data_IF_175839326876
#
_entry.id   IF_175839326876
#
_cell.length_a   1.000
_cell.length_b   1.000
_cell.length_c   1.000
_cell.angle_alpha   90.00
_cell.angle_beta   90.00
_cell.angle_gamma   90.00
#
_symmetry.space_group_name_H-M   'P 1'
#
loop_
_entity.id
_entity.type
_entity.pdbx_description
1 polymer ?
#
# COMPACT_ATOMS: atom_id res chain seq x y z
N UNK A 1 38.90 6.82 -2.57
CA UNK A 1 38.65 5.60 -4.28
C UNK A 1 40.02 4.88 -3.89
N UNK A 2 39.43 4.07 -3.30
CA UNK A 2 38.95 3.01 -3.11
C UNK A 2 39.35 1.80 -3.18
N UNK A 3 40.26 0.92 -2.34
CA UNK A 3 40.98 -0.52 -3.19
C UNK A 3 39.79 -1.21 -3.59
N UNK A 4 38.90 -1.47 -3.09
CA UNK A 4 37.94 -2.16 -3.43
C UNK A 4 36.96 -2.02 -4.68
N UNK A 5 37.51 -1.14 -4.99
CA UNK A 5 37.03 -0.62 -6.49
C UNK A 5 38.37 -1.18 -7.37
N UNK A 6 39.52 -0.95 -6.87
CA UNK A 6 40.49 -1.68 -8.28
C UNK A 6 40.57 -3.48 -7.88
N UNK A 7 40.55 -3.61 -6.83
CA UNK A 7 40.05 -5.21 -6.58
C UNK A 7 38.88 -5.67 -7.68
N UNK A 8 37.98 -4.91 -7.58
CA UNK A 8 36.83 -5.21 -8.42
C UNK A 8 37.24 -5.30 -10.06
N UNK A 9 37.76 -3.73 -10.04
CA UNK A 9 38.26 -4.49 -11.81
C UNK A 9 38.81 -4.93 -12.26
N UNK A 10 40.42 -5.08 -11.24
CA UNK A 10 40.93 -6.24 -11.38
C UNK A 10 40.06 -8.03 -11.78
N UNK A 11 39.58 -8.23 -10.60
CA UNK A 11 38.59 -9.47 -11.13
C UNK A 11 37.93 -9.49 -12.46
N UNK A 12 37.22 -8.25 -12.67
CA UNK A 12 36.81 -8.04 -13.73
C UNK A 12 37.00 -8.26 -15.16
N UNK A 13 38.34 -7.70 -15.21
CA UNK A 13 39.08 -7.97 -15.94
C UNK A 13 39.70 -9.32 -16.48
N UNK A 14 40.03 -10.13 -15.84
CA UNK A 14 40.47 -11.70 -15.78
C UNK A 14 38.91 -12.58 -16.71
N UNK A 15 37.84 -12.18 -16.34
CA UNK A 15 36.37 -12.81 -16.82
C UNK A 15 36.10 -12.25 -17.94
N UNK A 16 36.07 -11.26 -18.28
CA UNK A 16 35.43 -10.64 -19.50
C UNK A 16 36.29 -10.91 -20.67
N UNK A 17 37.24 -11.11 -20.60
CA UNK A 17 38.83 -11.29 -21.52
C UNK A 17 38.78 -12.70 -21.92
N UNK A 18 38.52 -13.97 -21.27
CA UNK A 18 39.13 -15.13 -21.53
C UNK A 18 37.91 -16.04 -21.83
N UNK A 19 36.58 -16.13 -21.84
CA UNK A 19 35.32 -17.28 -22.59
C UNK A 19 35.91 -16.63 -24.24
N UNK A 20 36.11 -15.66 -24.27
CA UNK A 20 36.55 -16.01 -25.57
C UNK A 20 37.42 -17.28 -26.66
N UNK A 21 38.19 -17.59 -25.78
CA UNK A 21 39.34 -18.64 -25.94
C UNK A 21 39.01 -20.23 -26.05
N UNK A 22 37.73 -20.59 -25.40
CA UNK A 22 37.11 -21.90 -25.27
C UNK A 22 36.99 -22.92 -26.66
N UNK A 23 37.60 -22.21 -27.29
CA UNK A 23 37.81 -22.62 -28.86
C UNK A 23 38.95 -23.23 -29.46
N UNK A 24 40.16 -23.14 -28.48
CA UNK A 24 41.64 -23.18 -28.98
C UNK A 24 41.89 -24.10 -27.82
N UNK A 25 41.41 -24.47 -26.46
CA UNK A 25 41.54 -25.43 -25.76
C UNK A 25 41.35 -26.79 -26.21
N UNK A 26 39.99 -27.35 -27.07
CA UNK A 26 39.36 -28.14 -27.72
C UNK A 26 40.31 -28.61 -28.66
N UNK A 27 41.20 -27.62 -29.09
CA UNK A 27 41.90 -27.98 -30.66
C UNK A 27 42.96 -28.90 -30.08
N UNK A 28 43.49 -28.40 -28.95
CA UNK A 28 44.99 -29.33 -28.99
C UNK A 28 44.66 -30.81 -28.38
N UNK A 29 43.76 -31.10 -27.72
CA UNK A 29 43.43 -32.53 -27.08
C UNK A 29 43.02 -33.14 -28.37
N UNK A 30 42.71 -33.04 -29.61
CA UNK A 30 42.65 -33.56 -30.88
C UNK A 30 43.68 -33.98 -31.92
N UNK A 31 44.93 -33.20 -31.23
CA UNK A 31 46.28 -33.77 -31.76
C UNK A 31 46.79 -35.13 -31.02
N UNK A 32 47.92 -36.01 -32.33
CA UNK A 32 47.99 -37.81 -32.07
C UNK A 32 49.29 -37.46 -31.04
N UNK A 33 50.22 -36.19 -30.86
CA UNK A 33 51.14 -36.13 -29.91
C UNK A 33 51.30 -34.75 -29.44
N UNK A 34 50.73 -34.05 -28.67
CA UNK A 34 51.28 -32.55 -28.44
C UNK A 34 52.61 -32.53 -27.70
N UNK A 35 53.46 -31.54 -28.38
CA UNK A 35 54.33 -30.82 -28.40
C UNK A 35 54.54 -30.63 -26.48
N UNK A 36 55.78 -30.25 -26.11
CA UNK A 36 55.83 -30.32 -24.59
C UNK A 36 55.13 -28.67 -24.29
N UNK A 37 55.46 -27.96 -25.38
CA UNK A 37 54.57 -26.21 -25.16
C UNK A 37 53.51 -26.02 -25.31
N UNK A 38 52.25 -26.97 -26.13
CA UNK A 38 51.39 -27.17 -26.24
C UNK A 38 50.81 -28.29 -24.62
N UNK A 39 51.65 -29.05 -24.33
CA UNK A 39 51.10 -29.97 -22.90
C UNK A 39 51.19 -28.42 -21.87
N UNK A 40 52.28 -27.69 -21.80
CA UNK A 40 52.27 -26.46 -20.82
C UNK A 40 50.85 -25.61 -21.12
N UNK A 41 51.00 -24.74 -22.08
CA UNK A 41 49.39 -24.17 -22.70
C UNK A 41 47.86 -24.97 -21.89
N UNK A 42 47.77 -25.94 -22.36
CA UNK A 42 46.94 -27.08 -21.84
C UNK A 42 46.82 -26.92 -20.49
N UNK A 43 47.40 -27.05 -20.06
CA UNK A 43 47.57 -27.06 -18.66
C UNK A 43 47.41 -26.09 -18.00
N UNK A 44 47.91 -24.88 -18.19
CA UNK A 44 47.74 -23.45 -18.07
C UNK A 44 45.92 -23.57 -18.30
N UNK A 45 45.73 -23.27 -19.36
CA UNK A 45 44.07 -23.09 -19.71
C UNK A 45 43.35 -24.24 -18.49
N UNK A 46 43.48 -24.99 -18.38
CA UNK A 46 42.71 -25.84 -17.39
C UNK A 46 42.66 -25.31 -15.77
N UNK A 47 44.14 -24.87 -15.63
CA UNK A 47 44.06 -24.09 -14.24
C UNK A 47 43.55 -22.98 -14.03
N UNK A 48 43.60 -22.01 -14.97
CA UNK A 48 43.00 -20.82 -15.23
C UNK A 48 41.20 -21.47 -15.18
N UNK A 49 40.94 -22.05 -15.79
CA UNK A 49 39.59 -22.15 -16.28
C UNK A 49 39.17 -23.04 -14.66
N UNK A 50 40.47 -23.57 -13.41
CA UNK A 50 39.66 -24.15 -12.32
C UNK A 50 39.67 -22.93 -11.50
N UNK A 51 40.72 -21.91 -11.37
CA UNK A 51 40.27 -20.63 -10.37
C UNK A 51 39.62 -19.85 -11.38
N UNK A 52 39.14 -19.38 -12.29
CA UNK A 52 37.70 -18.76 -12.79
C UNK A 52 36.52 -19.61 -12.05
N UNK A 53 36.43 -20.60 -12.42
CA UNK A 53 35.39 -21.48 -11.43
C UNK A 53 35.03 -21.41 -10.21
N UNK A 54 36.20 -21.66 -9.53
CA UNK A 54 36.32 -21.55 -8.36
C UNK A 54 36.08 -20.21 -7.93
N UNK A 55 36.36 -19.00 -8.56
CA UNK A 55 36.17 -17.91 -8.58
C UNK A 55 34.06 -17.45 -8.99
N UNK A 56 33.22 -18.23 -9.21
CA UNK A 56 32.11 -18.43 -9.52
C UNK A 56 31.79 -18.82 -8.10
N UNK A 57 30.07 -17.55 -7.89
CA UNK A 57 29.13 -17.71 -6.67
C UNK A 57 28.19 -18.70 -7.32
N UNK A 58 27.31 -19.32 -6.04
CA UNK A 58 26.49 -20.03 -6.46
C UNK A 58 25.18 -19.95 -5.96
N UNK A 59 23.72 -20.01 -7.02
CA UNK A 59 22.62 -19.51 -7.03
C UNK A 59 22.13 -20.17 -5.11
N UNK A 60 21.51 -19.04 -4.33
CA UNK A 60 20.92 -20.18 -3.21
C UNK A 60 19.70 -21.13 -3.62
N UNK A 61 18.74 -20.22 -4.41
CA UNK A 61 17.39 -20.34 -5.25
C UNK A 61 17.37 -21.19 -6.71
N UNK A 62 18.48 -20.97 -7.38
CA UNK A 62 18.83 -22.50 -8.49
C UNK A 62 19.75 -22.78 -9.25
N UNK A 63 20.88 -22.92 -7.75
CA UNK A 63 21.79 -23.79 -7.72
C UNK A 63 22.82 -23.54 -9.15
N UNK A 64 22.36 -22.79 -9.85
CA UNK A 64 23.27 -21.91 -11.12
C UNK A 64 24.54 -21.05 -10.61
N UNK A 65 25.53 -21.04 -11.28
CA UNK A 65 27.26 -20.76 -11.16
C UNK A 65 26.79 -18.84 -12.07
N UNK A 66 27.35 -17.76 -11.11
CA UNK A 66 27.63 -16.65 -12.25
C UNK A 66 28.57 -16.06 -11.34
N UNK A 67 29.12 -14.83 -11.95
CA UNK A 67 30.16 -13.54 -11.41
C UNK A 67 29.74 -12.78 -10.44
N UNK A 68 30.31 -12.40 -9.73
CA UNK A 68 29.89 -11.19 -8.25
C UNK A 68 29.19 -9.77 -9.07
N UNK A 69 29.10 -10.13 -10.37
CA UNK A 69 28.62 -8.66 -10.97
C UNK A 69 27.10 -8.83 -11.06
N UNK A 70 27.06 -10.17 -11.83
CA UNK A 70 25.64 -10.71 -12.24
C UNK A 70 25.07 -11.10 -10.84
N UNK A 71 25.59 -11.08 -9.70
CA UNK A 71 24.63 -11.31 -8.26
C UNK A 71 24.53 -10.43 -7.62
N UNK A 72 23.32 -10.97 -6.67
CA UNK A 72 23.02 -9.93 -5.42
C UNK A 72 23.88 -10.78 -4.38
N UNK A 73 24.37 -9.97 -3.23
CA UNK A 73 24.99 -10.84 -1.94
C UNK A 73 23.38 -10.06 -1.09
N UNK A 74 22.95 -11.25 -0.28
CA UNK A 74 21.88 -11.30 0.89
C UNK A 74 22.63 -10.20 2.08
N UNK A 75 21.67 -9.60 3.08
CA UNK A 75 21.73 -9.24 4.24
C UNK A 75 22.56 -10.22 5.34
N UNK A 76 22.26 -11.96 4.95
CA UNK A 76 22.74 -12.77 5.79
C UNK A 76 24.29 -13.20 5.92
N UNK A 77 24.99 -12.10 4.92
CA UNK A 77 26.11 -12.03 4.41
C UNK A 77 27.06 -13.67 3.45
N UNK A 78 26.25 -14.54 3.54
CA UNK A 78 26.48 -16.19 3.59
C UNK A 78 25.25 -16.46 2.08
N UNK A 79 24.28 -16.31 1.30
CA UNK A 79 23.89 -16.54 0.49
C UNK A 79 24.03 -15.52 -1.01
N UNK A 80 23.73 -15.95 -1.57
CA UNK A 80 23.88 -14.78 -3.48
C UNK A 80 22.46 -15.66 -4.24
N UNK A 81 22.23 -14.61 -4.86
CA UNK A 81 20.88 -14.57 -5.84
C UNK A 81 21.40 -14.34 -7.10
N UNK A 82 21.22 -15.10 -8.22
CA UNK A 82 20.80 -14.31 -9.26
C UNK A 82 19.90 -13.62 -9.87
N UNK A 83 19.85 -12.49 -10.55
CA UNK A 83 18.70 -11.63 -10.84
C UNK A 83 17.59 -12.79 -11.14
N UNK A 84 16.96 -13.14 -12.01
CA UNK A 84 16.14 -14.19 -11.62
C UNK A 84 15.28 -14.67 -10.69
N UNK A 85 16.44 -15.64 -9.63
CA UNK A 85 15.69 -15.44 -8.95
C UNK A 85 15.05 -14.76 -7.93
N UNK A 86 16.39 -13.29 -7.51
CA UNK A 86 16.02 -12.33 -6.40
C UNK A 86 14.60 -11.63 -7.27
N UNK A 87 14.47 -11.77 -8.42
CA UNK A 87 12.84 -10.61 -8.87
C UNK A 87 11.77 -12.06 -8.55
N UNK A 88 12.03 -13.26 -8.56
CA UNK A 88 11.07 -14.23 -8.44
C UNK A 88 10.53 -14.37 -7.03
N UNK A 89 11.41 -14.09 -6.42
CA UNK A 89 11.62 -13.91 -4.56
C UNK A 89 10.31 -12.75 -4.30
N UNK A 90 10.69 -11.83 -4.50
CA UNK A 90 9.80 -10.62 -5.02
C UNK A 90 8.11 -10.79 -5.60
N UNK A 91 8.23 -11.26 -6.75
CA UNK A 91 6.62 -12.01 -7.08
C UNK A 91 6.18 -12.68 -6.25
N UNK A 92 7.19 -13.43 -5.88
CA UNK A 92 6.20 -14.56 -4.66
C UNK A 92 5.72 -13.85 -3.54
N UNK A 93 6.22 -12.48 -2.89
CA UNK A 93 5.67 -11.87 -2.13
C UNK A 93 4.92 -10.77 -2.43
N UNK A 94 4.61 -10.65 -3.96
CA UNK A 94 3.40 -9.62 -4.29
C UNK A 94 2.20 -10.58 -3.70
N UNK A 95 2.02 -12.01 -4.34
CA UNK A 95 1.14 -13.61 -4.57
C UNK A 95 0.61 -13.53 -3.08
N UNK A 96 1.64 -13.34 -1.96
CA UNK A 96 1.49 -14.19 -0.95
C UNK A 96 2.19 -13.29 0.59
N UNK A 97 1.19 -13.01 1.35
CA UNK A 97 1.20 -12.31 2.33
C UNK A 97 2.06 -12.55 3.67
N UNK A 98 2.29 -13.67 3.42
CA UNK A 98 2.89 -14.61 4.68
C UNK A 98 4.27 -14.50 4.36
N UNK A 99 5.00 -14.08 3.17
CA UNK A 99 6.27 -14.22 2.86
C UNK A 99 6.56 -12.95 2.70
N UNK A 100 5.76 -11.94 3.23
CA UNK A 100 6.08 -10.35 3.55
C UNK A 100 6.59 -9.86 5.09
N UNK A 101 7.87 -9.29 4.94
CA UNK A 101 8.55 -8.64 3.81
C UNK A 101 9.04 -9.88 3.39
N UNK A 102 9.74 -9.78 2.39
CA UNK A 102 11.20 -10.41 1.30
C UNK A 102 12.33 -10.89 2.55
N UNK A 103 12.37 -12.11 2.67
CA UNK A 103 13.64 -12.42 3.65
C UNK A 103 14.59 -13.18 3.07
N UNK A 104 15.82 -13.48 3.63
CA UNK A 104 16.97 -14.32 3.40
C UNK A 104 17.33 -14.90 4.80
N UNK A 105 17.12 -16.09 4.90
CA UNK A 105 17.04 -16.36 5.99
C UNK A 105 16.12 -15.70 7.55
N UNK A 106 16.49 -15.15 8.23
CA UNK A 106 15.49 -13.85 9.22
C UNK A 106 16.08 -12.74 8.81
N UNK A 107 16.80 -12.47 7.92
CA UNK A 107 17.05 -11.04 7.46
C UNK A 107 16.29 -10.26 6.32
N UNK A 108 15.69 -9.88 6.61
CA UNK A 108 14.86 -8.56 5.65
C UNK A 108 15.45 -7.95 4.28
N UNK A 109 15.43 -8.70 3.01
CA UNK A 109 15.66 -7.47 1.81
C UNK A 109 15.06 -6.51 1.64
N UNK A 110 15.53 -5.31 2.29
CA UNK A 110 15.24 -3.92 1.83
C UNK A 110 15.25 -4.00 0.76
N UNK A 111 13.76 -3.42 0.16
CA UNK A 111 13.39 -3.30 -1.02
C UNK A 111 14.17 -1.85 -2.11
N UNK A 112 14.50 -1.01 -1.38
CA UNK A 112 15.13 0.34 -1.40
C UNK A 112 16.79 0.19 -2.08
N UNK A 113 17.27 -1.19 -1.54
CA UNK A 113 18.70 -1.54 -1.54
C UNK A 113 18.73 -2.27 -3.22
N UNK A 114 18.03 -2.71 -3.50
CA UNK A 114 17.53 -4.01 -4.66
C UNK A 114 16.99 -3.68 -5.48
N UNK A 115 16.17 -2.51 -5.96
CA UNK A 115 14.81 -1.72 -6.77
C UNK A 115 15.99 -1.79 -8.02
N UNK A 116 17.11 -0.96 -7.88
CA UNK A 116 18.14 -1.25 -9.68
C UNK A 116 18.49 -2.38 -10.17
N UNK A 117 18.00 -3.15 -9.08
CA UNK A 117 18.56 -4.78 -10.11
C UNK A 117 17.23 -5.80 -10.52
N UNK A 118 16.02 -5.01 -9.98
CA UNK A 118 15.02 -5.51 -10.64
C UNK A 118 14.19 -4.95 -11.68
N UNK A 119 13.36 -5.69 -12.45
CA UNK A 119 12.60 -4.70 -14.08
C UNK A 119 11.77 -3.63 -12.95
N UNK A 120 11.81 -2.28 -13.93
CA UNK A 120 10.99 -1.23 -13.11
C UNK A 120 9.32 -1.81 -13.42
N UNK A 121 8.94 -2.32 -13.76
CA UNK A 121 7.64 -3.28 -13.66
C UNK A 121 7.48 -4.47 -12.62
N UNK A 122 8.17 -4.60 -12.31
CA UNK A 122 8.49 -5.47 -10.71
C UNK A 122 8.04 -4.40 -9.89
N UNK A 123 9.34 -3.27 -9.80
CA UNK A 123 9.23 -2.43 -9.12
C UNK A 123 8.23 -1.61 -8.61
N UNK A 124 7.73 -1.98 -9.99
CA UNK A 124 6.19 -0.51 -9.84
C UNK A 124 4.87 -1.96 -8.74
N UNK A 125 4.97 -2.66 -8.90
CA UNK A 125 3.92 -4.15 -8.42
C UNK A 125 3.96 -3.98 -7.19
N UNK A 126 5.82 -4.17 -6.77
CA UNK A 126 5.57 -4.57 -5.50
C UNK A 126 5.93 -3.56 -4.20
N UNK A 127 6.06 -1.88 -5.35
CA UNK A 127 5.78 -0.66 -4.61
C UNK A 127 4.36 -0.84 -4.18
N UNK A 128 3.66 -0.86 -4.66
CA UNK A 128 2.46 -0.61 -5.12
C UNK A 128 1.52 -1.57 -3.96
N UNK A 129 1.83 -3.12 -3.74
CA UNK A 129 1.81 -3.97 -3.38
C UNK A 129 2.20 -3.81 -1.47
N UNK A 130 3.72 -3.72 -1.38
CA UNK A 130 3.76 -2.97 -0.67
C UNK A 130 2.90 -2.04 0.37
N UNK A 131 2.84 -1.06 0.07
CA UNK A 131 1.86 -0.21 0.73
C UNK A 131 0.21 -0.73 0.98
N UNK A 132 0.25 -1.92 0.34
CA UNK A 132 -1.11 -2.49 0.68
C UNK A 132 -0.48 -3.70 1.95
N UNK A 133 0.57 -4.04 2.09
CA UNK A 133 0.36 -4.85 2.82
C UNK A 133 1.40 -4.53 4.57
N UNK A 134 1.66 -2.80 4.34
CA UNK A 134 2.11 -2.04 5.17
C UNK A 134 1.10 -1.77 6.35
N UNK A 135 -0.30 -1.51 5.71
CA UNK A 135 -1.52 -1.31 5.84
C UNK A 135 -1.83 -2.35 6.53
N UNK A 136 -3.10 -1.84 7.77
CA UNK A 136 -3.46 -3.13 8.72
C UNK A 136 -4.63 -3.84 8.03
N UNK A 137 -5.03 -5.35 8.09
CA UNK A 137 -6.01 -5.79 7.40
C UNK A 137 -7.61 -4.93 7.40
N UNK A 138 -7.91 -4.36 8.91
CA UNK A 138 -8.79 -3.71 8.69
C UNK A 138 -9.42 -2.88 8.51
N UNK A 139 -8.06 -1.89 8.29
CA UNK A 139 -8.10 -0.35 7.44
C UNK A 139 -7.75 -0.55 5.77
N UNK A 140 -7.55 -1.56 5.56
CA UNK A 140 -7.15 -1.77 3.98
C UNK A 140 -8.57 -1.15 3.31
N UNK A 141 -9.15 -0.38 2.44
CA UNK A 141 -10.05 -0.62 1.56
C UNK A 141 -9.75 -1.50 -0.22
N UNK A 142 -10.38 -2.07 -0.31
CA UNK A 142 -10.72 -2.64 -1.66
C UNK A 142 -11.80 -1.97 -2.16
N UNK A 143 -11.51 -1.83 -3.75
CA UNK A 143 -12.72 -1.73 -4.72
C UNK A 143 -13.87 -2.44 -4.45
N UNK A 144 -14.59 -2.16 -4.51
CA UNK A 144 -16.42 -2.59 -4.34
C UNK A 144 -16.83 -3.09 -5.93
N UNK A 145 -16.00 -3.08 -6.59
CA UNK A 145 -16.15 -3.71 -8.11
C UNK A 145 -16.36 -5.06 -7.91
N UNK A 146 -17.22 -6.15 -8.43
CA UNK A 146 -17.57 -7.17 -8.52
C UNK A 146 -16.20 -8.39 -9.01
N UNK A 147 -15.59 -7.60 -10.11
CA UNK A 147 -14.42 -7.94 -10.89
C UNK A 147 -13.32 -6.79 -10.61
N UNK A 148 -13.03 -6.50 -9.83
CA UNK A 148 -11.57 -5.08 -9.74
C UNK A 148 -11.66 -5.62 -7.83
N UNK A 149 -10.56 -6.28 -7.37
CA UNK A 149 -10.77 -6.54 -5.94
C UNK A 149 -8.88 -5.23 -5.48
N UNK A 150 -8.90 -4.38 -6.50
CA UNK A 150 -7.64 -3.68 -6.26
C UNK A 150 -7.77 -2.76 -5.29
N UNK A 151 -6.48 -2.96 -4.46
CA UNK A 151 -6.47 -2.43 -2.90
C UNK A 151 -6.35 -0.49 -3.66
N UNK A 152 -7.28 0.29 -2.34
CA UNK A 152 -7.36 1.42 -2.92
C UNK A 152 -5.97 2.33 -1.90
N UNK A 153 -5.23 2.86 -2.27
CA UNK A 153 -4.48 3.28 -1.33
C UNK A 153 -5.33 4.72 -0.87
N UNK A 154 -4.73 5.38 0.73
CA UNK A 154 -5.07 6.27 1.51
C UNK A 154 -5.00 7.69 0.27
N UNK A 155 -4.21 7.89 -0.13
CA UNK A 155 -4.31 8.79 -0.96
C UNK A 155 -5.18 9.43 -2.19
N UNK A 156 -5.93 8.18 -2.26
CA UNK A 156 -6.78 8.24 -3.33
C UNK A 156 -8.07 8.35 -2.38
N UNK A 157 -8.24 8.33 -1.04
CA UNK A 157 -9.56 8.38 -0.30
C UNK A 157 -9.64 10.03 -0.32
N UNK A 158 -11.05 10.80 -0.22
CA UNK A 158 -11.24 11.65 -0.37
C UNK A 158 -13.18 11.50 0.75
N UNK A 159 -13.57 12.43 1.78
CA UNK A 159 -14.35 12.68 2.51
C UNK A 159 -14.45 11.02 2.87
N UNK A 160 -14.07 9.79 3.56
CA UNK A 160 -14.42 8.59 3.23
C UNK A 160 -14.90 7.94 1.74
N UNK A 161 -14.72 8.32 0.84
CA UNK A 161 -14.60 7.45 -0.18
C UNK A 161 -13.53 7.40 -1.09
N UNK A 162 -13.43 6.07 -1.21
CA UNK A 162 -12.12 5.50 -1.87
C UNK A 162 -12.26 5.25 -3.07
N UNK A 163 -11.70 6.29 -4.16
CA UNK A 163 -11.67 6.07 -5.57
C UNK A 163 -10.83 5.22 -6.39
N UNK A 164 -11.26 4.28 -6.93
CA UNK A 164 -10.17 3.11 -7.19
C UNK A 164 -9.47 3.31 -9.00
N UNK A 165 -7.85 3.63 -8.75
CA UNK A 165 -7.08 3.93 -9.74
C UNK A 165 -7.73 2.96 -10.86
N UNK A 166 -7.94 1.69 -11.24
CA UNK A 166 -8.59 0.88 -12.21
C UNK A 166 -9.46 1.11 -13.22
N UNK A 167 -10.46 1.25 -12.37
CA UNK A 167 -12.30 1.11 -12.78
C UNK A 167 -12.66 2.33 -12.62
N UNK A 168 -12.18 3.24 -11.85
CA UNK A 168 -12.77 4.04 -11.27
C UNK A 168 -13.71 4.70 -10.50
N UNK A 169 -15.04 3.25 -10.09
CA UNK A 169 -15.18 3.12 -9.08
C UNK A 169 -15.28 3.69 -7.70
N UNK A 170 -16.21 3.82 -7.12
CA UNK A 170 -16.07 4.44 -6.17
C UNK A 170 -16.26 3.71 -4.54
N UNK A 171 -16.20 3.69 -3.23
CA UNK A 171 -15.87 2.31 -2.53
C UNK A 171 -16.60 3.72 -1.28
N UNK A 172 -17.44 3.26 -0.01
CA UNK A 172 -16.98 3.52 1.41
C UNK A 172 -16.16 2.56 1.91
N UNK A 173 -15.07 4.01 2.34
CA UNK A 173 -14.20 3.42 3.56
C UNK A 173 -14.64 2.85 4.83
N UNK A 174 -15.77 2.85 5.21
CA UNK A 174 -16.21 2.20 6.15
C UNK A 174 -17.10 1.00 6.10
N UNK A 175 -18.11 0.93 5.25
CA UNK A 175 -18.40 -0.41 4.77
C UNK A 175 -18.14 -1.14 3.87
N UNK A 176 -17.65 -0.40 3.22
CA UNK A 176 -16.39 -1.68 2.06
C UNK A 176 -17.59 -1.92 0.76
N UNK A 177 -18.56 -1.20 1.01
CA UNK A 177 -19.58 -1.13 -0.24
C UNK A 177 -19.37 0.36 -1.03
N UNK A 178 -20.33 -0.21 -2.17
CA UNK A 178 -20.03 0.99 -3.08
C UNK A 178 -20.69 2.54 -2.34
N UNK A 179 -19.81 3.46 -2.94
CA UNK A 179 -20.01 4.25 -2.23
C UNK A 179 -21.68 5.22 -2.33
N UNK A 180 -22.16 6.11 -0.96
CA UNK A 180 -23.86 6.23 -0.79
C UNK A 180 -23.06 7.53 -0.30
N UNK A 181 -24.18 8.92 -0.23
CA UNK A 181 -24.33 10.04 0.22
C UNK A 181 -24.97 9.73 1.67
N UNK A 182 -24.94 10.56 2.23
CA UNK A 182 -24.78 10.50 3.80
C UNK A 182 -23.57 9.90 4.70
N UNK A 183 -24.12 9.27 5.88
CA UNK A 183 -23.54 9.21 6.60
C UNK A 183 -23.81 7.61 6.13
N UNK A 184 -22.53 6.62 6.47
CA UNK A 184 -22.22 4.86 6.52
C UNK A 184 -23.75 4.68 7.43
N UNK A 185 -24.33 3.48 6.82
CA UNK A 185 -25.01 3.11 8.02
C UNK A 185 -24.42 2.14 8.55
N UNK A 186 -23.32 1.70 8.53
CA UNK A 186 -22.72 0.57 9.23
C UNK A 186 -21.61 1.61 9.94
N UNK A 187 -21.45 2.51 10.27
CA UNK A 187 -20.75 3.11 10.62
C UNK A 187 -21.62 3.41 12.21
N UNK A 188 -21.37 2.56 13.01
CA UNK A 188 -21.77 2.12 14.49
C UNK A 188 -21.68 3.50 15.22
N UNK A 189 -20.23 4.43 15.23
CA UNK A 189 -19.91 5.36 16.18
C UNK A 189 -21.07 6.82 15.74
N UNK A 190 -21.24 6.86 14.51
CA UNK A 190 -22.61 7.80 14.29
C UNK A 190 -23.63 7.52 14.57
N UNK A 191 -24.19 5.95 14.35
CA UNK A 191 -25.22 5.56 14.45
C UNK A 191 -26.09 5.48 16.10
N UNK A 192 -24.70 5.12 17.05
CA UNK A 192 -24.72 5.61 18.22
C UNK A 192 -25.30 7.10 18.89
N UNK A 193 -24.52 8.05 17.93
CA UNK A 193 -24.48 9.31 18.46
C UNK A 193 -25.86 9.59 18.06
N UNK A 194 -25.95 9.67 16.80
CA UNK A 194 -27.88 9.64 16.39
C UNK A 194 -29.06 8.92 17.04
N UNK A 195 -28.70 8.13 17.70
CA UNK A 195 -29.81 7.65 18.58
C UNK A 195 -29.52 8.35 19.93
N UNK A 196 -28.63 8.64 20.67
CA UNK A 196 -28.79 9.20 21.92
C UNK A 196 -28.86 10.73 21.12
N UNK A 197 -28.97 11.35 20.13
CA UNK A 197 -29.25 12.76 19.79
C UNK A 197 -31.03 13.03 19.96
N UNK A 198 -31.51 11.15 18.91
CA UNK A 198 -33.16 11.51 19.02
C UNK A 198 -33.36 10.95 20.24
N UNK A 199 -32.73 10.40 21.62
CA UNK A 199 -33.39 10.03 22.70
C UNK A 199 -33.33 11.45 23.18
N UNK A 200 -32.84 12.07 23.30
CA UNK A 200 -32.36 13.67 24.49
C UNK A 200 -33.09 14.80 23.71
N UNK A 201 -33.65 14.65 22.19
CA UNK A 201 -34.17 15.56 21.36
C UNK A 201 -32.99 17.00 20.89
N UNK A 202 -31.97 16.48 20.43
CA UNK A 202 -31.29 16.90 20.18
C UNK A 202 -31.19 17.05 18.62
N UNK A 203 -30.98 17.87 17.90
CA UNK A 203 -30.94 18.27 16.63
C UNK A 203 -29.51 18.23 15.80
N UNK A 204 -29.54 17.87 14.40
CA UNK A 204 -28.80 17.77 13.87
C UNK A 204 -28.63 19.02 12.70
N UNK A 205 -27.80 19.64 12.09
CA UNK A 205 -27.37 20.16 11.08
C UNK A 205 -27.86 19.53 9.98
N UNK A 206 -28.54 20.52 8.72
CA UNK A 206 -28.56 19.88 8.00
C UNK A 206 -27.82 19.73 6.96
N UNK A 207 -26.73 20.95 6.82
CA UNK A 207 -25.42 21.41 6.00
C UNK A 207 -25.24 20.18 5.58
N UNK A 208 -25.03 19.74 4.17
CA UNK A 208 -24.14 18.39 3.51
C UNK A 208 -22.98 18.36 4.14
N UNK A 209 -22.09 19.21 4.35
CA UNK A 209 -21.03 19.47 4.57
C UNK A 209 -20.74 18.85 6.53
N UNK A 210 -21.48 19.24 6.83
CA UNK A 210 -21.54 20.08 8.23
C UNK A 210 -21.96 18.84 9.26
N UNK A 211 -23.11 18.62 9.29
CA UNK A 211 -24.02 17.29 9.88
C UNK A 211 -23.98 17.13 11.23
N UNK A 212 -23.31 18.09 12.25
CA UNK A 212 -23.54 18.07 13.90
C UNK A 212 -24.24 18.28 14.49
N UNK A 213 -24.72 17.62 15.50
CA UNK A 213 -25.40 17.21 16.34
C UNK A 213 -25.25 18.74 17.61
N UNK A 214 -25.92 19.21 17.32
CA UNK A 214 -26.85 20.42 18.84
C UNK A 214 -27.67 19.96 19.52
N UNK A 215 -26.73 20.16 21.12
CA UNK A 215 -27.59 20.13 22.53
C UNK A 215 -27.93 21.51 22.90
N UNK A 216 -29.45 22.23 22.65
CA UNK A 216 -30.02 23.18 22.81
C UNK A 216 -30.49 22.92 24.73
N UNK A 217 -30.07 23.52 25.89
CA UNK A 217 -30.31 23.37 27.22
C UNK A 217 -31.34 24.63 26.99
N UNK A 218 -30.57 25.51 27.06
CA UNK A 218 -32.19 26.87 26.75
C UNK A 218 -32.22 27.35 25.16
N UNK A 219 -32.79 28.56 25.44
CA UNK A 219 -33.34 29.35 24.10
C UNK A 219 -34.00 29.21 22.81
N UNK A 220 -34.09 30.07 21.63
CA UNK A 220 -34.86 30.06 20.69
C UNK A 220 -34.51 28.55 19.92
N UNK A 221 -35.77 28.33 19.34
CA UNK A 221 -35.74 26.86 18.27
C UNK A 221 -34.79 27.65 16.57
N UNK A 222 -34.47 29.08 16.83
CA UNK A 222 -33.50 29.48 15.69
C UNK A 222 -32.03 28.86 16.41
N UNK A 223 -31.51 28.20 15.33
CA UNK A 223 -30.27 27.70 15.54
C UNK A 223 -29.65 28.41 14.48
N UNK A 224 -28.50 28.98 14.75
CA UNK A 224 -27.01 29.37 13.65
C UNK A 224 -26.39 28.06 14.17
N UNK A 225 -25.89 27.26 13.12
CA UNK A 225 -24.61 26.20 13.20
C UNK A 225 -23.24 27.11 13.30
N UNK A 226 -22.31 26.37 13.92
CA UNK A 226 -20.63 26.58 13.73
C UNK A 226 -20.47 27.10 12.09
N UNK A 227 -20.88 26.49 11.27
CA UNK A 227 -21.29 25.97 9.69
C UNK A 227 -21.68 27.47 9.23
N UNK A 228 -21.89 28.23 9.72
CA UNK A 228 -23.15 29.43 9.23
C UNK A 228 -24.54 29.09 9.06
N UNK A 229 -25.01 28.04 9.08
CA UNK A 229 -26.28 27.06 8.33
C UNK A 229 -27.34 27.69 9.51
N UNK A 230 -28.45 28.11 9.22
CA UNK A 230 -29.53 28.38 10.23
C UNK A 230 -30.88 27.45 9.88
N UNK A 231 -31.18 26.78 11.09
CA UNK A 231 -32.47 25.93 10.83
C UNK A 231 -33.27 25.90 12.31
N UNK A 232 -34.55 25.49 12.05
CA UNK A 232 -35.24 25.30 12.97
C UNK A 232 -34.65 23.81 13.98
N UNK A 233 -34.23 24.35 15.54
CA UNK A 233 -34.03 23.13 16.22
C UNK A 233 -34.89 21.85 16.55
N UNK A 234 -36.68 22.22 16.33
CA UNK A 234 -37.55 20.74 16.40
C UNK A 234 -37.46 20.57 15.21
N UNK A 235 -37.63 20.83 13.71
CA UNK A 235 -37.49 20.26 12.74
C UNK A 235 -36.29 19.71 11.68
N UNK A 236 -35.01 20.19 12.31
CA UNK A 236 -33.88 20.51 11.40
C UNK A 236 -34.08 21.54 9.67
N UNK A 237 -35.49 21.63 9.40
CA UNK A 237 -35.83 22.48 8.25
C UNK A 237 -34.73 23.57 8.20
N UNK A 238 -34.80 23.81 7.15
CA UNK A 238 -34.00 25.64 6.85
C UNK A 238 -35.12 26.96 8.17
N UNK A 239 -34.15 27.72 7.93
CA UNK A 239 -34.88 28.94 9.19
C UNK A 239 -35.71 29.41 8.40
N UNK A 240 -36.96 29.33 8.69
CA UNK A 240 -38.18 30.27 8.37
C UNK A 240 -39.00 29.56 7.08
N UNK A 241 -38.59 27.64 7.01
CA UNK A 241 -38.97 27.31 5.66
C UNK A 241 -40.06 26.16 6.38
N UNK A 242 -40.03 26.47 7.76
CA UNK A 242 -41.69 25.24 8.35
C UNK A 242 -42.33 26.31 9.57
N UNK A 243 -43.43 25.22 9.94
CA UNK A 243 -44.68 26.42 10.71
C UNK A 243 -44.69 25.63 12.01
N UNK A 244 -43.15 25.25 12.27
CA UNK A 244 -42.73 24.58 14.07
C UNK A 244 -42.68 26.05 14.71
N UNK A 245 -43.33 25.85 15.91
CA UNK A 245 -43.63 27.12 17.16
C UNK A 245 -42.82 27.91 17.52
N UNK A 246 -42.33 29.16 17.29
CA UNK A 246 -41.63 29.99 17.71
C UNK A 246 -41.33 30.23 19.19
N UNK A 247 -40.67 29.24 19.74
CA UNK A 247 -40.41 29.74 21.38
C UNK A 247 -39.35 30.62 21.53
N UNK A 248 -39.27 31.89 22.14
CA UNK A 248 -38.69 33.17 22.69
C UNK A 248 -38.36 32.82 24.08
N UNK A 249 -37.19 33.23 24.21
CA UNK A 249 -36.64 33.49 25.53
C UNK A 249 -37.90 33.50 26.75
N UNK A 250 -38.90 34.44 26.34
CA UNK A 250 -40.04 35.10 27.50
C UNK A 250 -40.57 33.64 27.89
N UNK A 251 -40.91 32.40 27.00
CA UNK A 251 -41.20 31.41 27.09
C UNK A 251 -41.12 30.54 28.29
N UNK A 252 -39.77 30.70 28.49
CA UNK A 252 -38.62 29.79 29.13
C UNK A 252 -38.60 29.83 30.39
N UNK A 253 -38.52 31.15 30.69
CA UNK A 253 -38.93 32.40 31.84
C UNK A 253 -40.25 32.23 32.34
N UNK A 254 -41.10 31.24 32.06
CA UNK A 254 -42.64 31.32 32.39
C UNK A 254 -42.77 29.75 32.88
N UNK A 255 -41.67 29.11 32.92
CA UNK A 255 -41.26 27.64 33.78
C UNK A 255 -42.32 26.77 33.16
N UNK A 256 -42.56 26.84 31.52
CA UNK A 256 -43.20 25.74 30.53
C UNK A 256 -41.85 25.01 30.21
N UNK A 257 -41.73 23.68 30.72
CA UNK A 257 -41.17 22.66 30.72
C UNK A 257 -41.21 22.12 28.93
N UNK A 258 -40.07 22.57 28.45
CA UNK A 258 -40.15 22.23 26.52
C UNK A 258 -40.50 21.06 26.81
N UNK A 259 -42.20 20.46 26.48
CA UNK A 259 -42.46 19.16 25.77
C UNK A 259 -41.69 18.17 25.03
N UNK A 260 -40.84 17.15 25.04
CA UNK A 260 -40.62 16.52 24.01
C UNK A 260 -41.19 16.42 22.45
N UNK A 261 -41.22 17.23 22.11
CA UNK A 261 -41.57 18.53 21.00
C UNK A 261 -42.47 17.48 20.31
N UNK A 262 -44.07 17.55 20.47
CA UNK A 262 -45.02 17.03 19.57
C UNK A 262 -44.56 17.53 17.78
N UNK A 263 -44.12 16.49 17.03
CA UNK A 263 -43.08 17.23 15.76
C UNK A 263 -41.72 17.43 15.70
N UNK A 264 -41.26 16.67 16.96
CA UNK A 264 -39.69 16.50 16.40
C UNK A 264 -39.37 15.67 15.50
N UNK A 265 -38.07 15.87 14.88
CA UNK A 265 -37.59 14.51 13.93
C UNK A 265 -36.29 15.16 13.51
N UNK A 266 -35.18 14.10 14.35
CA UNK A 266 -34.23 14.24 13.56
C UNK A 266 -33.99 14.44 11.86
N UNK A 267 -33.06 15.30 12.08
CA UNK A 267 -32.04 15.60 10.37
C UNK A 267 -31.60 14.43 9.88
N UNK A 268 -32.05 13.74 8.97
CA UNK A 268 -31.26 12.75 8.37
C UNK A 268 -30.60 13.31 6.43
N UNK A 269 -29.38 13.36 6.57
CA UNK A 269 -29.34 13.12 4.89
C UNK A 269 -29.95 12.41 3.87
N UNK A 270 -30.72 12.55 2.97
CA UNK A 270 -30.95 11.82 1.92
C UNK A 270 -29.76 10.49 1.70
N UNK A 271 -29.82 9.25 1.30
CA UNK A 271 -29.15 8.54 0.97
C UNK A 271 -28.87 8.00 -0.48
N UNK A 272 -29.56 8.29 -1.28
CA UNK A 272 -30.03 8.53 -2.71
C UNK A 272 -28.68 9.62 -3.32
#
# INVERSE_FOLDING_TARGET
MDLALNLQLEELSIVETYIADHRFGLHVLFEPEPNQEELERTLEAVILRYEARAALLTCTGCESLFTRYQSFKAPCDLHYYCRECLANLFEYTIGDESLYPPKCCDQEIVFDNVKTLLDDKLVARYADKKIEYDTEPDKRTCCCGSNCKTFVPETNVQDEVATCPDCGKTTCTICKEAAHRGDCPKDEDTQSLLELADKEGWQRCYNTKCHRVIALTTGSNHITCVCGAQFCYVCGARWRTCSCPQFTEEYLLAGVTRPRNAGYRLYQPPQE
#
